data_IF_290255566982
#
_entry.id   IF_290255566982
#
_cell.length_a   1.000
_cell.length_b   1.000
_cell.length_c   1.000
_cell.angle_alpha   90.00
_cell.angle_beta   90.00
_cell.angle_gamma   90.00
#
_symmetry.space_group_name_H-M   'P 1'
#
loop_
_entity.id
_entity.type
_entity.pdbx_description
1 polymer ?
#
# COMPACT_ATOMS: atom_id res chain seq x y z
N UNK A 1 -15.10 5.02 9.14
CA UNK A 1 -16.52 5.35 9.74
C UNK A 1 -17.39 6.87 8.47
N UNK A 2 -16.16 7.98 8.87
CA UNK A 2 -17.01 9.05 8.26
C UNK A 2 -16.95 9.45 6.97
N UNK A 3 -15.61 8.38 6.10
CA UNK A 3 -15.78 8.48 4.82
C UNK A 3 -17.00 7.24 3.83
N UNK A 4 -17.72 6.40 4.86
CA UNK A 4 -18.44 5.43 4.30
C UNK A 4 -19.44 6.18 4.90
N UNK A 5 -20.29 6.87 5.53
CA UNK A 5 -21.05 7.82 5.56
C UNK A 5 -21.25 8.90 4.74
N UNK A 6 -20.41 9.74 4.79
CA UNK A 6 -19.93 10.79 3.78
C UNK A 6 -20.97 10.10 2.12
N UNK A 7 -19.98 8.75 1.75
CA UNK A 7 -20.25 8.46 0.47
C UNK A 7 -21.65 7.91 0.42
N UNK A 8 -22.25 7.55 1.50
CA UNK A 8 -23.82 7.22 1.85
C UNK A 8 -24.37 8.39 1.56
N UNK A 9 -24.00 9.53 1.94
CA UNK A 9 -24.89 10.90 2.06
C UNK A 9 -24.73 11.41 0.31
N UNK A 10 -23.62 10.85 -0.30
CA UNK A 10 -23.44 11.48 -2.00
C UNK A 10 -24.29 10.25 -2.66
N UNK A 11 -24.16 9.29 -2.35
CA UNK A 11 -25.13 8.17 -3.06
C UNK A 11 -26.85 8.70 -2.80
N UNK A 12 -27.10 8.81 -1.79
CA UNK A 12 -28.47 9.29 -1.53
C UNK A 12 -28.84 10.44 -2.20
N UNK A 13 -28.15 11.44 -2.24
CA UNK A 13 -28.03 12.96 -2.78
C UNK A 13 -28.38 12.35 -4.34
N UNK A 14 -27.60 11.92 -4.71
CA UNK A 14 -27.49 11.24 -6.54
C UNK A 14 -28.82 9.98 -6.84
N UNK A 15 -29.74 9.76 -5.66
CA UNK A 15 -31.08 9.02 -5.58
C UNK A 15 -29.99 7.78 -5.54
N UNK A 16 -29.37 7.11 -5.17
CA UNK A 16 -29.32 6.28 -4.93
C UNK A 16 -28.58 5.15 -6.32
N UNK A 17 -28.31 6.72 -7.21
CA UNK A 17 -27.26 5.53 -8.26
C UNK A 17 -25.64 5.55 -8.39
N UNK A 18 -25.50 4.84 -7.99
CA UNK A 18 -23.68 4.19 -7.54
C UNK A 18 -23.41 4.96 -9.13
N UNK A 19 -21.99 5.71 -8.94
CA UNK A 19 -21.55 6.31 -10.06
C UNK A 19 -19.74 5.97 -9.52
N UNK A 20 -19.01 6.72 -10.60
CA UNK A 20 -17.59 6.56 -10.55
C UNK A 20 -17.15 7.33 -9.35
N UNK A 21 -17.99 8.44 -8.98
CA UNK A 21 -17.51 9.10 -7.94
C UNK A 21 -17.97 9.07 -6.26
N UNK A 22 -19.04 8.02 -6.13
CA UNK A 22 -19.53 7.14 -4.92
C UNK A 22 -18.54 7.26 -4.07
N UNK A 23 -17.36 6.35 -4.82
CA UNK A 23 -16.41 5.48 -3.98
C UNK A 23 -14.94 6.65 -3.35
N UNK A 24 -14.98 7.72 -3.90
CA UNK A 24 -14.08 8.93 -4.12
C UNK A 24 -14.59 9.63 -2.91
N UNK A 25 -13.67 10.35 -2.42
CA UNK A 25 -13.89 11.30 -1.07
C UNK A 25 -12.38 12.25 -0.91
N UNK A 26 -13.91 13.40 -1.70
CA UNK A 26 -13.44 15.20 -1.86
C UNK A 26 -12.94 15.13 -3.28
N UNK A 27 -13.47 14.36 -4.03
CA UNK A 27 -13.07 14.80 -5.51
C UNK A 27 -13.90 16.06 -5.80
N UNK A 28 -14.90 16.47 -5.74
CA UNK A 28 -15.18 18.03 -5.63
C UNK A 28 -14.50 19.10 -5.55
N UNK A 29 -13.56 19.14 -4.58
CA UNK A 29 -12.43 19.82 -3.99
C UNK A 29 -11.21 19.46 -3.96
N UNK A 30 -10.88 18.41 -4.36
CA UNK A 30 -9.49 17.92 -4.43
C UNK A 30 -8.58 18.33 -5.82
N UNK A 31 -7.72 19.01 -5.79
CA UNK A 31 -6.21 19.63 -6.71
C UNK A 31 -7.88 19.98 -8.09
N UNK A 32 -8.09 21.28 -8.27
CA UNK A 32 -8.64 21.76 -9.28
C UNK A 32 -8.29 21.36 -10.56
N UNK A 33 -6.93 21.16 -11.02
CA UNK A 33 -6.61 21.30 -12.28
C UNK A 33 -6.59 19.43 -12.80
N UNK A 34 -6.70 18.64 -11.59
CA UNK A 34 -5.89 17.55 -11.65
C UNK A 34 -7.81 16.44 -12.43
N UNK A 35 -8.39 16.61 -13.32
CA UNK A 35 -9.73 16.20 -13.19
C UNK A 35 -9.91 14.09 -13.12
N UNK A 36 -10.40 13.73 -12.35
CA UNK A 36 -10.76 12.59 -11.80
C UNK A 36 -9.66 12.00 -10.53
N UNK A 37 -8.73 12.58 -9.56
CA UNK A 37 -8.45 12.12 -8.80
C UNK A 37 -9.26 12.51 -7.48
N UNK A 38 -9.19 12.10 -6.21
CA UNK A 38 -9.75 12.48 -5.10
C UNK A 38 -8.33 12.46 -4.19
N UNK A 39 -9.12 12.78 -2.76
CA UNK A 39 -8.11 12.95 -1.87
C UNK A 39 -8.10 11.19 -0.75
N UNK A 40 -9.14 10.07 -1.14
CA UNK A 40 -8.65 9.02 -0.72
C UNK A 40 -9.84 8.58 -1.97
N UNK A 41 -9.89 6.97 -2.11
CA UNK A 41 -10.30 6.10 -2.68
C UNK A 41 -11.18 4.85 -1.60
N UNK A 42 -12.46 4.54 -1.96
CA UNK A 42 -12.86 3.22 -0.92
C UNK A 42 -12.52 2.34 -2.07
N UNK A 43 -12.70 2.50 -3.27
CA UNK A 43 -12.89 1.06 -4.34
C UNK A 43 -11.29 0.53 -4.49
N UNK A 44 -10.53 1.92 -4.48
CA UNK A 44 -8.79 1.49 -4.39
C UNK A 44 -7.99 2.24 -4.27
N UNK A 45 -7.72 1.74 -2.46
CA UNK A 45 -7.09 2.96 -2.12
C UNK A 45 -5.24 3.22 -2.24
N UNK A 46 -4.55 1.93 -3.13
CA UNK A 46 -3.57 1.76 -3.55
C UNK A 46 -3.35 2.52 -4.52
N UNK A 47 -4.38 3.32 -5.44
CA UNK A 47 -3.80 4.57 -6.16
C UNK A 47 -3.53 5.47 -6.04
N UNK A 48 -4.40 6.23 -4.33
CA UNK A 48 -3.64 7.36 -4.04
C UNK A 48 -2.57 6.61 -2.76
N UNK A 49 -1.97 5.95 -2.75
CA UNK A 49 -0.35 4.96 -1.89
C UNK A 49 -1.59 4.75 -0.31
N UNK A 50 -3.02 4.43 -0.41
CA UNK A 50 -3.38 4.24 0.72
C UNK A 50 -3.38 2.65 0.84
N UNK A 51 -3.42 1.92 2.29
CA UNK A 51 -3.35 0.49 2.49
C UNK A 51 -4.97 -0.02 2.28
N UNK A 52 -5.21 -0.79 1.39
CA UNK A 52 -6.51 -2.24 1.50
C UNK A 52 -6.38 -2.97 1.76
N UNK A 53 -5.31 -3.28 2.61
CA UNK A 53 -4.69 -5.00 3.15
C UNK A 53 -4.18 -4.45 4.76
N UNK A 54 -4.58 -5.15 5.65
CA UNK A 54 -4.13 -4.80 7.03
C UNK A 54 -2.88 -5.24 7.66
N UNK A 55 -1.79 -6.41 6.36
CA UNK A 55 -0.77 -6.06 6.67
C UNK A 55 -0.22 -5.00 5.88
N UNK A 56 -0.66 -4.18 5.22
CA UNK A 56 -0.09 -2.94 4.29
C UNK A 56 0.16 -2.06 5.64
N UNK A 57 -0.82 -2.13 6.35
CA UNK A 57 -1.25 -0.68 7.97
C UNK A 57 0.20 0.05 8.74
N UNK A 58 -0.16 0.72 8.72
CA UNK A 58 1.06 1.45 8.99
C UNK A 58 1.02 1.73 10.87
N UNK A 59 2.21 1.62 11.20
CA UNK A 59 2.31 1.61 12.50
C UNK A 59 1.84 0.18 12.84
N UNK A 60 2.21 -1.23 12.13
CA UNK A 60 1.93 -2.44 12.98
C UNK A 60 2.10 -2.75 14.18
N UNK A 61 2.91 -2.08 15.15
CA UNK A 61 3.21 -2.12 16.19
C UNK A 61 2.74 -0.89 17.60
N UNK A 62 3.12 -0.78 18.46
CA UNK A 62 3.22 0.22 19.37
C UNK A 62 3.67 1.89 18.36
N UNK A 63 2.52 2.67 18.99
CA UNK A 63 2.78 3.97 18.26
C UNK A 63 1.88 5.64 19.50
N UNK A 64 3.00 6.34 19.20
CA UNK A 64 2.79 7.59 20.11
C UNK A 64 2.24 8.19 19.16
N UNK A 65 0.74 8.62 19.77
CA UNK A 65 0.32 9.86 18.28
C UNK A 65 0.59 11.14 18.89
N UNK A 66 0.53 11.30 17.44
CA UNK A 66 1.35 12.87 17.08
C UNK A 66 0.49 13.79 15.83
N UNK A 67 0.52 14.78 16.30
CA UNK A 67 0.12 15.81 14.59
C UNK A 67 1.06 15.29 13.22
N UNK A 68 2.11 14.76 13.81
CA UNK A 68 3.16 15.02 12.78
C UNK A 68 2.85 13.48 12.33
N UNK A 69 2.61 12.29 13.03
CA UNK A 69 2.32 11.22 12.24
C UNK A 69 0.89 10.58 12.45
N UNK A 70 -0.14 11.62 11.74
CA UNK A 70 -1.75 11.29 11.42
C UNK A 70 -1.93 10.70 13.07
N UNK A 71 -2.03 11.30 13.67
CA UNK A 71 -2.17 10.42 15.31
C UNK A 71 -2.09 9.22 14.70
N UNK A 72 -1.29 8.49 14.43
CA UNK A 72 -0.63 6.63 13.96
C UNK A 72 -1.47 6.88 13.06
N UNK A 73 -1.98 7.26 11.74
CA UNK A 73 -1.68 7.20 10.16
C UNK A 73 -3.56 7.30 10.55
N UNK A 74 -4.50 7.28 11.14
CA UNK A 74 -5.59 7.37 11.15
C UNK A 74 -6.59 7.52 10.19
N UNK A 75 -6.01 8.94 9.00
CA UNK A 75 -6.40 8.94 7.81
C UNK A 75 -5.98 8.10 6.62
N UNK A 76 -4.51 7.43 6.80
CA UNK A 76 -4.54 6.10 5.70
C UNK A 76 -4.69 5.43 6.29
N UNK A 77 -4.70 4.14 7.98
CA UNK A 77 -5.19 3.24 7.64
C UNK A 77 -6.74 2.85 7.63
N UNK A 78 -7.76 4.01 7.56
CA UNK A 78 -8.87 3.93 7.58
C UNK A 78 -9.52 3.08 6.03
N UNK A 79 -8.68 3.52 5.56
CA UNK A 79 -8.67 3.10 4.10
C UNK A 79 -9.37 0.97 3.94
N UNK A 80 -7.97 1.07 4.80
CA UNK A 80 -8.65 -0.55 5.04
C UNK A 80 -10.30 -0.70 5.29
N UNK A 81 -10.77 0.06 6.20
CA UNK A 81 -12.12 -0.33 6.68
C UNK A 81 -12.98 0.36 5.35
N UNK A 82 -12.42 1.18 5.13
CA UNK A 82 -13.18 1.60 3.54
C UNK A 82 -13.42 0.79 2.67
N UNK A 83 -12.08 -0.07 2.26
CA UNK A 83 -12.56 -0.57 0.70
C UNK A 83 -12.87 -2.08 1.76
N UNK A 84 -12.79 -2.59 2.87
CA UNK A 84 -13.59 -3.79 3.45
C UNK A 84 -15.93 -3.27 3.47
N UNK A 85 -15.44 -2.10 3.35
CA UNK A 85 -16.83 -1.64 3.09
C UNK A 85 -17.27 -1.24 1.42
N UNK A 86 -16.29 -1.05 0.71
CA UNK A 86 -16.52 -1.10 -0.72
C UNK A 86 -16.97 -2.56 -1.21
N UNK A 87 -15.95 -3.68 -0.90
CA UNK A 87 -16.54 -4.56 -1.24
C UNK A 87 -17.54 -5.34 -0.88
N UNK A 88 -17.93 -5.03 0.35
CA UNK A 88 -19.45 -5.20 0.85
C UNK A 88 -19.98 -4.83 0.32
N UNK A 89 -20.57 -3.44 0.08
CA UNK A 89 -21.33 -2.97 -0.54
C UNK A 89 -21.73 -3.33 -2.56
N UNK A 90 -20.32 -3.05 -3.32
CA UNK A 90 -20.00 -3.34 -4.46
C UNK A 90 -19.38 -4.55 -4.94
N UNK A 91 -18.84 -5.78 -4.11
CA UNK A 91 -18.49 -6.77 -4.62
C UNK A 91 -17.08 -6.70 -5.16
N UNK A 92 -16.47 -7.58 -5.30
CA UNK A 92 -14.83 -7.32 -5.92
C UNK A 92 -14.03 -8.22 -5.59
N UNK A 93 -13.03 -8.30 -5.65
CA UNK A 93 -11.39 -8.69 -5.37
C UNK A 93 -10.69 -8.18 -4.64
N UNK A 94 -10.48 -8.64 -3.42
CA UNK A 94 -9.28 -7.56 -2.79
C UNK A 94 -8.04 -8.23 -3.50
N UNK A 95 -7.09 -7.62 -3.73
CA UNK A 95 -5.81 -7.59 -4.83
C UNK A 95 -5.04 -8.24 -4.12
N UNK A 96 -4.50 -7.99 -2.65
CA UNK A 96 -3.35 -8.68 -1.83
C UNK A 96 -4.36 -10.19 -1.40
N UNK A 97 -5.28 -10.65 -0.63
CA UNK A 97 -5.29 -11.75 -0.04
C UNK A 97 -6.14 -12.38 -1.40
N UNK A 98 -6.80 -11.98 -2.43
CA UNK A 98 -7.37 -12.72 -3.68
C UNK A 98 -8.37 -12.97 -3.08
N UNK A 99 -9.10 -12.96 -2.06
CA UNK A 99 -10.74 -13.36 -1.69
C UNK A 99 -11.72 -12.20 -2.53
N UNK A 100 -12.70 -13.03 -3.28
CA UNK A 100 -13.77 -12.28 -3.94
C UNK A 100 -15.03 -12.22 -2.60
N UNK A 101 -15.64 -10.90 -3.00
CA UNK A 101 -16.41 -10.77 -1.75
C UNK A 101 -17.99 -10.61 -3.05
N UNK A 102 -18.96 -11.15 -2.68
CA UNK A 102 -20.44 -11.12 -3.50
C UNK A 102 -20.94 -9.53 -2.52
N UNK A 103 -21.33 -8.75 -3.38
CA UNK A 103 -21.63 -7.01 -2.59
C UNK A 103 -23.24 -7.69 -2.36
N UNK A 104 -23.73 -6.54 -1.12
CA UNK A 104 -24.74 -7.01 -0.42
C UNK A 104 -25.85 -5.43 -0.93
N UNK A 105 -24.95 -4.72 -1.81
CA UNK A 105 -25.33 -3.24 -2.15
C UNK A 105 -25.55 -2.64 -0.77
N UNK A 106 -24.83 -0.74 -1.26
CA UNK A 106 -24.43 -0.15 -0.44
C UNK A 106 -25.95 0.63 0.99
N UNK A 107 -26.86 -0.29 0.47
CA UNK A 107 -27.84 0.02 2.12
C UNK A 107 -28.22 -0.35 2.71
N UNK A 108 -27.41 -2.10 2.39
CA UNK A 108 -27.56 -2.81 3.31
C UNK A 108 -26.10 -2.89 4.32
N UNK A 109 -24.99 -2.58 3.72
CA UNK A 109 -23.85 -2.36 4.19
C UNK A 109 -24.24 -1.04 5.13
N UNK A 110 -24.53 -0.20 4.64
CA UNK A 110 -24.69 1.09 5.58
C UNK A 110 -25.53 0.86 6.66
N UNK A 111 -26.73 0.07 6.44
CA UNK A 111 -27.12 -0.54 8.03
C UNK A 111 -26.35 -1.10 8.60
N UNK A 112 -25.52 -2.11 8.05
CA UNK A 112 -25.29 -3.05 9.57
C UNK A 112 -24.05 -2.03 10.13
N UNK A 113 -22.98 -0.71 9.07
CA UNK A 113 -22.24 -0.03 9.68
C UNK A 113 -22.67 0.76 10.44
N UNK A 114 -24.04 1.39 10.54
CA UNK A 114 -24.23 2.63 11.42
C UNK A 114 -25.09 1.69 12.41
N UNK A 115 -25.40 0.56 12.59
CA UNK A 115 -26.08 -0.36 13.65
C UNK A 115 -24.36 -0.54 14.57
N UNK A 116 -23.77 -0.81 13.84
CA UNK A 116 -22.09 -1.25 14.46
C UNK A 116 -21.57 -0.14 15.29
N UNK A 117 -21.51 0.58 14.61
CA UNK A 117 -20.97 2.09 15.64
C UNK A 117 -22.03 2.61 16.25
N UNK A 118 -23.40 2.62 16.58
CA UNK A 118 -24.20 3.29 17.19
C UNK A 118 -24.42 1.90 18.70
N UNK A 119 -24.50 0.68 18.52
CA UNK A 119 -25.12 -0.11 19.18
C UNK A 119 -23.66 -1.02 20.23
N UNK A 120 -22.40 -0.97 19.24
CA UNK A 120 -21.38 -1.79 19.44
C UNK A 120 -20.07 -1.53 19.35
N UNK A 121 -19.78 -0.65 18.98
CA UNK A 121 -18.71 0.34 19.04
C UNK A 121 -18.65 1.09 19.93
N UNK A 122 -17.10 1.16 20.62
CA UNK A 122 -16.52 2.21 22.02
C UNK A 122 -15.77 2.55 21.26
N UNK A 123 -15.21 3.96 22.17
CA UNK A 123 -13.91 4.62 21.89
C UNK A 123 -12.40 4.39 21.72
N UNK A 124 -12.35 2.54 22.39
CA UNK A 124 -11.65 1.81 21.90
C UNK A 124 -11.46 0.55 21.08
N UNK A 125 -12.40 0.52 20.15
CA UNK A 125 -12.57 -0.34 18.76
C UNK A 125 -11.53 -0.20 18.19
N UNK A 126 -10.97 -1.42 18.13
CA UNK A 126 -9.94 -1.59 16.65
C UNK A 126 -10.56 -2.42 15.88
N UNK A 127 -9.70 -2.47 14.69
CA UNK A 127 -10.11 -3.54 13.67
C UNK A 127 -11.14 -4.74 13.77
N UNK A 128 -10.37 -5.41 14.90
CA UNK A 128 -10.77 -6.68 15.32
C UNK A 128 -12.40 -6.60 15.73
N UNK A 129 -11.73 -5.94 17.02
CA UNK A 129 -13.73 -5.29 17.45
C UNK A 129 -14.42 -4.89 16.13
N UNK A 130 -14.28 -3.96 16.00
CA UNK A 130 -15.08 -3.10 14.78
C UNK A 130 -15.78 -4.65 13.59
N UNK A 131 -14.81 -5.64 13.33
CA UNK A 131 -15.36 -7.08 12.68
C UNK A 131 -16.43 -7.80 13.57
N UNK A 132 -16.01 -7.75 14.90
CA UNK A 132 -17.01 -8.29 15.99
C UNK A 132 -18.34 -7.33 15.93
N UNK A 133 -18.45 -6.35 15.94
CA UNK A 133 -19.15 -5.16 16.05
C UNK A 133 -20.33 -5.25 14.77
N UNK A 134 -19.94 -5.21 13.47
CA UNK A 134 -20.65 -5.36 12.07
C UNK A 134 -21.10 -6.83 11.94
N UNK A 135 -20.80 -7.92 12.35
CA UNK A 135 -21.26 -9.67 12.79
C UNK A 135 -22.03 -9.54 13.41
N UNK A 136 -22.54 -8.88 14.61
CA UNK A 136 -22.86 -8.40 15.51
C UNK A 136 -24.12 -7.79 14.75
N UNK A 137 -24.05 -6.57 14.46
CA UNK A 137 -24.92 -5.84 13.49
C UNK A 137 -25.74 -6.70 12.37
N UNK A 138 -24.89 -7.65 11.47
CA UNK A 138 -25.63 -8.40 10.32
C UNK A 138 -26.71 -8.92 11.24
N UNK A 139 -25.71 -9.55 12.21
CA UNK A 139 -27.17 -10.99 13.13
C UNK A 139 -28.25 -10.24 13.47
N UNK A 140 -28.02 -9.39 13.67
CA UNK A 140 -29.25 -8.18 14.42
C UNK A 140 -30.34 -8.31 13.37
N UNK A 141 -29.94 -7.67 12.06
CA UNK A 141 -30.40 -7.31 11.06
C UNK A 141 -31.22 -8.11 10.18
N UNK A 142 -30.55 -9.23 9.76
CA UNK A 142 -30.53 -10.13 9.11
C UNK A 142 -30.22 -11.74 9.32
N UNK A 143 -30.14 -12.11 10.40
CA UNK A 143 -29.54 -13.14 10.86
C UNK A 143 -28.34 -13.79 10.71
N UNK A 144 -27.69 -14.84 11.79
CA UNK A 144 -26.38 -15.27 11.75
C UNK A 144 -26.01 -15.98 10.35
N UNK A 145 -27.30 -16.52 10.03
CA UNK A 145 -27.03 -17.16 8.30
C UNK A 145 -27.43 -16.82 7.29
N UNK A 146 -27.79 -15.46 7.20
CA UNK A 146 -27.66 -14.43 6.14
C UNK A 146 -26.80 -14.55 5.15
N UNK A 147 -27.09 -13.94 3.96
CA UNK A 147 -25.54 -13.81 2.92
C UNK A 147 -25.07 -12.36 3.39
N UNK A 148 -26.14 -11.55 4.10
CA UNK A 148 -25.15 -10.27 4.86
C UNK A 148 -24.61 -10.57 5.54
N UNK A 149 -24.55 -11.10 6.73
CA UNK A 149 -23.43 -11.99 7.73
C UNK A 149 -22.37 -12.36 6.79
N UNK A 150 -23.21 -13.27 6.02
CA UNK A 150 -21.49 -13.92 5.46
C UNK A 150 -20.52 -12.66 4.75
N UNK A 151 -21.13 -12.24 3.99
CA UNK A 151 -20.33 -11.13 3.29
C UNK A 151 -20.14 -9.90 4.15
N UNK A 152 -20.14 -9.64 5.33
CA UNK A 152 -19.70 -8.74 6.16
C UNK A 152 -18.07 -10.09 6.69
N UNK A 153 -18.72 -10.84 7.09
CA UNK A 153 -17.41 -11.98 7.27
C UNK A 153 -16.18 -11.91 6.09
N UNK A 154 -16.72 -12.41 5.13
CA UNK A 154 -15.59 -12.46 3.92
C UNK A 154 -15.10 -10.60 3.41
N UNK A 155 -16.00 -10.18 3.56
CA UNK A 155 -15.46 -8.67 3.49
C UNK A 155 -14.29 -8.04 4.20
N UNK A 156 -14.48 -8.15 5.60
CA UNK A 156 -13.18 -8.15 6.83
C UNK A 156 -12.17 -9.05 6.64
N UNK A 157 -12.92 -10.29 6.08
CA UNK A 157 -11.49 -11.50 5.50
C UNK A 157 -10.37 -10.72 4.91
N UNK A 158 -11.29 -10.33 3.49
CA UNK A 158 -10.34 -9.84 2.67
C UNK A 158 -9.49 -9.01 2.55
N UNK A 159 -9.89 -8.14 3.55
CA UNK A 159 -8.78 -7.12 3.90
C UNK A 159 -8.45 -7.75 5.25
N UNK A 160 -7.97 -8.84 5.20
CA UNK A 160 -6.75 -9.22 6.28
C UNK A 160 -7.07 -9.06 7.50
N UNK A 161 -8.54 -8.82 8.16
CA UNK A 161 -9.11 -8.66 9.76
C UNK A 161 -9.77 -9.90 9.93
N UNK A 162 -9.49 -10.93 10.16
CA UNK A 162 -10.34 -12.37 10.64
C UNK A 162 -10.06 -13.13 9.78
N UNK A 163 -10.79 -14.38 10.12
CA UNK A 163 -10.50 -15.52 9.16
C UNK A 163 -12.01 -15.56 8.33
N UNK A 164 -11.68 -16.10 7.36
CA UNK A 164 -12.93 -16.12 5.25
C UNK A 164 -13.89 -16.83 6.27
N UNK A 165 -15.34 -17.01 6.38
CA UNK A 165 -16.44 -18.27 6.17
C UNK A 165 -15.84 -19.61 5.63
N UNK A 166 -15.94 -20.65 6.41
CA UNK A 166 -15.50 -21.80 5.43
C UNK A 166 -14.08 -22.51 5.81
N UNK A 167 -13.53 -22.00 7.21
CA UNK A 167 -12.34 -22.25 7.78
C UNK A 167 -10.89 -22.05 6.73
N UNK A 168 -10.96 -21.40 5.87
CA UNK A 168 -9.64 -21.03 4.69
C UNK A 168 -9.54 -19.20 5.58
N UNK A 169 -8.44 -19.30 6.30
CA UNK A 169 -7.71 -18.48 6.73
C UNK A 169 -6.99 -18.31 5.53
N UNK A 170 -7.04 -16.91 5.09
CA UNK A 170 -6.65 -16.11 3.87
C UNK A 170 -4.84 -16.49 4.32
N UNK A 171 -4.33 -17.03 3.38
CA UNK A 171 -3.36 -17.57 2.80
C UNK A 171 -3.25 -16.81 2.20
N UNK A 172 -1.80 -15.22 2.63
CA UNK A 172 -2.01 -14.58 1.20
C UNK A 172 -1.76 -15.28 -0.30
N UNK A 173 -2.07 -14.74 -1.22
CA UNK A 173 -1.95 -15.27 -2.25
C UNK A 173 -0.53 -15.89 -2.53
N UNK A 174 -0.10 -17.06 -2.75
CA UNK A 174 1.31 -17.20 -2.65
C UNK A 174 1.71 -16.45 -3.50
N UNK A 175 2.95 -15.30 -2.99
CA UNK A 175 3.75 -14.48 -3.57
C UNK A 175 4.57 -15.52 -4.56
N UNK A 176 4.61 -15.00 -5.82
CA UNK A 176 4.82 -16.12 -6.85
C UNK A 176 6.13 -16.98 -6.32
N UNK A 177 6.08 -17.96 -6.02
CA UNK A 177 7.44 -18.70 -5.95
C UNK A 177 8.29 -18.56 -6.78
N UNK A 178 9.34 -17.54 -5.83
CA UNK A 178 10.40 -17.26 -6.97
C UNK A 178 11.24 -18.32 -7.03
N UNK A 179 11.16 -18.18 -8.91
CA UNK A 179 12.04 -19.37 -9.44
C UNK A 179 13.47 -19.53 -9.30
N UNK A 180 13.95 -21.10 -8.65
CA UNK A 180 15.15 -20.86 -8.59
C UNK A 180 16.13 -20.18 -6.98
N UNK A 181 17.38 -19.42 -7.01
CA UNK A 181 17.35 -19.26 -6.36
C UNK A 181 17.28 -18.02 -5.88
N UNK A 182 16.14 -16.93 -6.36
CA UNK A 182 15.86 -15.83 -6.46
C UNK A 182 14.71 -15.55 -4.83
N UNK A 183 14.97 -14.36 -3.73
CA UNK A 183 14.60 -14.50 -2.94
C UNK A 183 13.15 -13.11 -2.42
N UNK A 184 13.39 -12.26 -3.80
CA UNK A 184 12.44 -11.61 -3.82
C UNK A 184 11.77 -11.52 -4.37
N UNK A 185 10.22 -11.16 -4.87
CA UNK A 185 9.38 -11.08 -5.40
C UNK A 185 9.12 -9.56 -6.09
N UNK A 186 8.46 -10.12 -7.31
CA UNK A 186 7.83 -9.33 -7.81
C UNK A 186 8.91 -7.77 -8.25
N UNK A 187 10.40 -8.22 -8.66
CA UNK A 187 11.11 -7.13 -8.65
C UNK A 187 11.68 -6.64 -9.98
N UNK A 188 10.53 -6.74 -10.60
CA UNK A 188 10.42 -5.77 -12.28
C UNK A 188 8.94 -4.90 -12.21
N UNK A 189 8.31 -5.28 -10.97
CA UNK A 189 7.34 -4.78 -10.53
C UNK A 189 6.07 -4.39 -11.54
N UNK A 190 6.18 -5.53 -12.20
CA UNK A 190 4.74 -5.77 -13.48
C UNK A 190 3.59 -5.57 -12.58
N UNK A 191 2.99 -4.95 -13.56
CA UNK A 191 1.21 -4.73 -13.22
C UNK A 191 0.66 -4.29 -11.36
N UNK A 192 1.46 -5.06 -11.00
CA UNK A 192 1.08 -4.33 -9.42
C UNK A 192 2.79 -3.78 -8.83
N UNK A 193 2.82 -3.01 -7.93
CA UNK A 193 4.05 -3.29 -6.98
C UNK A 193 3.89 -4.01 -5.46
N UNK A 194 2.63 -4.98 -5.41
CA UNK A 194 2.94 -5.98 -4.31
C UNK A 194 3.85 -7.18 -4.99
N UNK A 195 4.19 -7.77 -3.79
CA UNK A 195 4.39 -7.16 -2.53
C UNK A 195 4.99 -6.32 -1.75
N UNK A 196 5.58 -5.91 -2.44
CA UNK A 196 6.08 -4.13 -2.47
C UNK A 196 5.78 -3.27 -1.75
N UNK A 197 6.04 -2.70 -0.38
CA UNK A 197 5.13 -2.02 0.33
C UNK A 197 5.46 -0.25 0.49
N UNK A 198 4.93 0.21 -0.30
CA UNK A 198 5.68 1.87 -0.76
C UNK A 198 4.75 2.82 0.24
N UNK A 199 5.71 3.69 0.39
CA UNK A 199 5.28 4.65 1.38
C UNK A 199 5.80 6.12 1.15
N UNK A 200 4.94 7.38 1.36
CA UNK A 200 5.56 8.57 1.52
C UNK A 200 5.34 9.59 0.06
N UNK A 201 5.31 10.66 0.21
CA UNK A 201 4.98 11.69 -1.18
C UNK A 201 6.46 11.52 -1.81
N UNK A 202 7.77 10.91 -1.51
CA UNK A 202 8.44 11.15 -2.32
C UNK A 202 8.90 9.27 -2.98
N UNK A 203 8.05 7.95 -3.18
CA UNK A 203 7.64 7.22 -3.57
C UNK A 203 6.27 6.76 -4.85
N UNK A 204 6.89 6.90 -5.56
CA UNK A 204 5.45 6.24 -6.77
C UNK A 204 5.93 5.00 -7.09
N UNK A 205 4.68 4.03 -7.78
CA UNK A 205 4.56 3.32 -8.68
C UNK A 205 3.71 3.26 -9.86
N UNK A 206 4.29 2.82 -11.04
CA UNK A 206 3.50 2.76 -12.26
C UNK A 206 3.97 1.62 -12.90
N UNK A 207 2.41 0.93 -13.14
CA UNK A 207 2.63 -0.25 -14.29
C UNK A 207 2.61 0.26 -15.38
N UNK A 208 2.58 0.71 -16.12
CA UNK A 208 2.68 1.26 -17.75
C UNK A 208 3.75 2.55 -17.81
N UNK A 209 5.07 2.77 -16.83
CA UNK A 209 5.90 3.91 -17.32
C UNK A 209 6.24 3.65 -18.76
N UNK A 210 6.62 5.26 -18.95
CA UNK A 210 7.21 4.89 -20.12
C UNK A 210 8.96 4.99 -20.52
N UNK A 211 9.86 4.96 -19.52
CA UNK A 211 10.62 4.48 -18.96
C UNK A 211 10.87 3.50 -17.90
N UNK A 212 10.36 2.00 -18.58
CA UNK A 212 10.95 1.19 -17.74
C UNK A 212 12.72 0.28 -17.76
N UNK A 213 13.11 -0.25 -16.81
CA UNK A 213 14.31 -1.07 -17.43
C UNK A 213 13.68 -2.30 -18.22
N UNK A 214 13.03 -3.43 -17.82
CA UNK A 214 12.01 -4.21 -18.33
C UNK A 214 10.92 -4.11 -18.27
N UNK A 215 9.86 -4.85 -19.38
CA UNK A 215 8.45 -4.54 -18.96
C UNK A 215 7.75 -3.82 -19.32
N UNK A 216 7.03 -3.29 -18.28
CA UNK A 216 6.32 -1.84 -18.36
C UNK A 216 5.97 -1.42 -16.80
N UNK A 217 6.62 -2.37 -15.77
CA UNK A 217 6.72 -1.63 -14.09
C UNK A 217 8.12 -1.06 -13.73
N UNK A 218 7.59 -0.20 -13.17
CA UNK A 218 8.66 -0.11 -12.19
C UNK A 218 8.33 0.72 -10.68
N UNK A 219 9.38 1.06 -10.23
CA UNK A 219 8.86 1.88 -9.14
C UNK A 219 9.83 3.66 -9.02
N UNK A 220 9.91 4.61 -8.95
CA UNK A 220 10.29 5.75 -8.88
C UNK A 220 10.49 6.46 -7.64
N UNK A 221 11.28 7.39 -7.39
CA UNK A 221 11.50 8.02 -6.44
C UNK A 221 12.05 9.69 -6.58
N UNK A 222 11.69 10.67 -5.96
CA UNK A 222 12.08 12.11 -5.74
C UNK A 222 10.70 12.57 -6.67
N UNK A 223 9.78 11.98 -6.59
CA UNK A 223 7.98 12.47 -7.20
C UNK A 223 7.98 14.61 -6.63
N UNK A 224 8.35 14.76 -5.62
CA UNK A 224 7.71 16.23 -4.79
C UNK A 224 9.17 16.33 -4.37
N UNK A 225 9.51 17.80 -4.29
CA UNK A 225 10.49 18.44 -2.94
C UNK A 225 10.29 18.29 -1.58
N UNK A 226 10.86 18.44 -0.74
CA UNK A 226 11.09 18.44 0.57
C UNK A 226 10.62 16.84 0.62
N UNK A 227 10.11 15.86 0.06
CA UNK A 227 9.94 14.30 0.39
C UNK A 227 10.51 13.37 0.59
N UNK A 228 9.98 12.26 1.51
CA UNK A 228 10.60 11.25 1.30
C UNK A 228 9.80 10.22 1.00
N UNK A 229 10.61 8.98 0.20
CA UNK A 229 9.60 8.00 0.06
C UNK A 229 10.43 6.62 0.41
N UNK A 230 9.77 5.87 0.46
CA UNK A 230 9.89 4.41 0.68
C UNK A 230 9.63 3.28 -0.31
N UNK A 231 10.29 2.67 -0.48
CA UNK A 231 9.78 1.04 -1.04
C UNK A 231 10.28 -0.55 -0.19
N UNK A 232 9.69 -1.03 0.17
CA UNK A 232 10.69 -2.30 0.68
C UNK A 232 9.64 -3.37 0.69
N UNK A 233 10.77 -5.00 1.06
CA UNK A 233 10.30 -6.25 0.83
C UNK A 233 11.14 -6.58 2.18
N UNK A 234 9.78 -7.41 3.03
CA UNK A 234 10.57 -8.83 4.06
C UNK A 234 11.03 -9.53 3.56
N UNK A 235 12.31 -10.14 3.53
CA UNK A 235 12.79 -11.40 2.77
C UNK A 235 13.45 -11.72 4.25
N UNK A 236 13.62 -13.41 4.40
CA UNK A 236 14.03 -13.97 5.19
C UNK A 236 15.28 -14.74 3.72
N UNK A 237 16.43 -14.56 4.53
CA UNK A 237 17.82 -14.48 3.41
C UNK A 237 17.99 -16.11 3.89
N UNK A 238 18.28 -17.48 3.84
CA UNK A 238 18.75 -18.53 3.98
C UNK A 238 20.15 -18.94 4.12
N UNK A 239 20.82 -19.46 5.36
CA UNK A 239 22.02 -19.52 5.45
C UNK A 239 23.39 -20.19 3.74
N UNK A 240 21.85 -20.34 3.26
CA UNK A 240 22.64 -20.96 1.78
C UNK A 240 22.88 -20.21 0.70
N UNK A 241 21.83 -18.55 0.86
CA UNK A 241 22.23 -17.37 -0.31
C UNK A 241 23.08 -17.46 -0.69
N UNK A 242 23.27 -17.01 -1.81
CA UNK A 242 24.47 -15.97 -1.84
C UNK A 242 24.70 -14.77 -1.32
N UNK A 243 23.78 -14.13 -0.79
CA UNK A 243 23.31 -12.43 0.01
C UNK A 243 23.53 -11.77 -1.13
N UNK A 244 23.47 -11.80 -2.74
CA UNK A 244 23.53 -10.83 -3.38
C UNK A 244 22.30 -9.90 -3.76
N UNK A 245 22.12 -8.94 -3.52
CA UNK A 245 21.05 -7.76 -3.65
C UNK A 245 21.79 -7.19 -5.00
N UNK A 246 21.09 -7.28 -6.16
CA UNK A 246 20.71 -6.78 -7.49
C UNK A 246 19.56 -5.95 -8.18
N UNK A 247 19.85 -4.35 -8.58
CA UNK A 247 18.78 -3.77 -9.12
C UNK A 247 19.47 -2.80 -10.63
N UNK A 248 18.68 -2.57 -11.05
CA UNK A 248 18.62 -1.63 -12.30
C UNK A 248 18.50 -0.06 -12.16
N UNK A 249 18.97 0.62 -11.88
CA UNK A 249 18.77 1.79 -11.56
C UNK A 249 19.15 3.16 -12.23
N UNK A 250 18.05 4.06 -12.68
CA UNK A 250 18.42 5.20 -13.60
C UNK A 250 18.31 6.39 -12.42
N UNK A 251 19.07 7.72 -13.06
CA UNK A 251 19.03 8.57 -12.28
C UNK A 251 18.72 9.96 -12.79
N UNK A 252 17.89 10.75 -12.99
CA UNK A 252 17.51 11.82 -13.87
C UNK A 252 17.65 13.52 -13.22
N UNK A 253 18.48 14.19 -13.30
CA UNK A 253 17.89 15.25 -12.29
C UNK A 253 18.22 16.70 -13.40
N UNK A 254 17.51 17.92 -13.03
CA UNK A 254 17.45 18.99 -13.60
C UNK A 254 18.67 19.76 -12.74
N UNK A 255 19.10 19.19 -11.60
CA UNK A 255 20.17 19.90 -11.00
C UNK A 255 21.13 20.18 -11.22
N UNK A 256 22.20 21.26 -11.28
CA UNK A 256 23.50 21.65 -12.35
C UNK A 256 24.52 21.08 -11.16
N UNK A 257 24.18 20.93 -9.90
CA UNK A 257 25.60 21.02 -8.92
C UNK A 257 26.09 19.98 -9.81
N UNK A 258 27.74 19.63 -9.75
CA UNK A 258 28.84 18.47 -9.69
C UNK A 258 29.04 18.20 -8.62
N UNK A 259 29.10 18.58 -7.35
CA UNK A 259 29.99 18.48 -6.04
C UNK A 259 28.69 18.60 -5.05
N UNK A 260 27.54 18.64 -5.02
CA UNK A 260 26.61 18.65 -4.01
C UNK A 260 25.24 17.73 -4.22
N UNK A 261 25.09 16.68 -3.32
CA UNK A 261 24.24 15.90 -3.46
C UNK A 261 22.96 16.49 -2.40
N UNK A 262 21.94 16.96 -3.36
CA UNK A 262 20.59 17.22 -3.01
C UNK A 262 20.06 16.12 -2.54
N UNK A 263 19.56 15.32 -3.45
CA UNK A 263 18.71 14.62 -3.22
C UNK A 263 19.46 13.40 -3.35
N UNK A 264 18.83 12.40 -2.87
CA UNK A 264 19.46 10.99 -2.03
C UNK A 264 18.58 9.64 -2.47
N UNK A 265 19.08 8.82 -2.79
CA UNK A 265 18.33 7.28 -2.74
C UNK A 265 19.24 6.67 -1.73
N UNK A 266 18.44 5.65 -0.51
CA UNK A 266 19.06 5.02 -0.08
C UNK A 266 18.99 3.24 -0.47
N UNK A 267 20.18 2.27 -0.39
CA UNK A 267 19.90 1.20 -0.41
C UNK A 267 20.16 0.64 0.77
N UNK A 268 19.14 -0.05 1.36
CA UNK A 268 19.31 -0.11 2.79
C UNK A 268 18.58 -1.70 3.16
N UNK A 269 19.14 -1.81 4.12
CA UNK A 269 18.58 -3.07 4.90
C UNK A 269 18.20 -2.49 6.30
N UNK A 270 17.14 -3.55 7.03
CA UNK A 270 16.68 -3.10 8.31
C UNK A 270 16.24 -4.19 8.79
N UNK A 271 15.32 -3.41 9.78
CA UNK A 271 15.13 -5.39 10.48
C UNK A 271 13.80 -5.09 10.51
N UNK A 272 13.01 -5.93 10.83
CA UNK A 272 11.50 -6.38 10.45
C UNK A 272 10.48 -5.34 11.14
N UNK A 273 11.14 -4.61 12.09
CA UNK A 273 10.22 -3.32 12.76
C UNK A 273 11.03 -2.09 12.26
N UNK A 274 11.58 -1.89 11.03
CA UNK A 274 11.94 -1.08 10.48
C UNK A 274 12.98 -0.30 11.13
N UNK A 275 13.98 -0.68 11.91
CA UNK A 275 15.12 0.19 12.61
C UNK A 275 16.49 -0.31 11.51
N UNK A 276 17.25 0.69 11.07
CA UNK A 276 18.52 0.35 9.81
C UNK A 276 19.54 -0.28 10.69
N UNK A 277 19.86 -1.37 9.25
CA UNK A 277 20.88 -2.29 10.16
C UNK A 277 22.16 -1.85 9.35
N UNK A 278 21.98 -1.58 8.54
CA UNK A 278 23.12 -1.25 7.72
C UNK A 278 22.34 0.09 6.18
N UNK A 279 23.01 0.71 5.77
CA UNK A 279 23.12 1.98 4.42
C UNK A 279 23.97 0.93 3.60
N UNK A 280 23.63 0.16 2.27
CA UNK A 280 24.57 -0.61 1.69
C UNK A 280 25.04 0.50 0.22
N UNK A 281 23.80 1.09 0.01
CA UNK A 281 24.63 2.20 -0.86
C UNK A 281 23.97 3.90 -0.71
N UNK A 282 24.39 4.87 -1.22
CA UNK A 282 23.86 5.76 -1.68
C UNK A 282 24.34 6.78 -3.07
N UNK A 283 22.91 6.91 -3.85
CA UNK A 283 23.10 7.53 -4.97
C UNK A 283 22.27 9.06 -4.46
N UNK A 284 22.13 9.87 -5.89
CA UNK A 284 22.11 10.91 -5.42
C UNK A 284 22.03 11.39 -7.00
N UNK A 285 21.51 13.23 -6.78
CA UNK A 285 21.53 13.50 -8.34
C UNK A 285 22.98 13.81 -9.00
N UNK A 286 24.17 13.63 -8.62
CA UNK A 286 25.41 13.64 -8.56
C UNK A 286 25.70 11.98 -9.81
N UNK A 287 25.10 11.24 -9.78
CA UNK A 287 25.01 10.15 -10.04
C UNK A 287 23.77 9.85 -11.57
N UNK A 288 23.10 11.31 -11.75
CA UNK A 288 22.09 11.28 -13.00
C UNK A 288 23.33 11.08 -14.70
N UNK A 289 22.19 10.47 -15.54
CA UNK A 289 22.23 10.02 -16.79
C UNK A 289 21.45 10.95 -17.75
N UNK A 290 21.91 11.16 -19.12
CA UNK A 290 21.34 11.88 -19.94
C UNK A 290 19.64 11.44 -20.08
N UNK A 291 19.56 10.23 -20.17
CA UNK A 291 18.30 9.61 -20.33
C UNK A 291 17.51 9.13 -19.63
N UNK A 292 16.07 8.86 -19.26
CA UNK A 292 15.08 8.37 -18.05
C UNK A 292 15.41 7.10 -18.76
N UNK A 293 15.61 6.14 -19.96
CA UNK A 293 15.74 4.83 -20.15
C UNK A 293 17.25 4.53 -20.25
N UNK A 294 18.14 5.06 -19.62
CA UNK A 294 19.60 4.82 -19.64
C UNK A 294 20.04 4.09 -18.43
N UNK A 295 19.64 2.88 -18.01
CA UNK A 295 19.74 2.05 -16.78
C UNK A 295 21.29 1.69 -16.18
N UNK A 296 21.68 1.90 -15.44
CA UNK A 296 23.06 0.66 -14.60
C UNK A 296 22.60 -0.47 -13.66
N UNK A 297 22.83 -1.42 -13.70
CA UNK A 297 23.07 -2.19 -13.01
C UNK A 297 23.62 -2.36 -11.77
N UNK A 298 23.20 -2.26 -10.58
CA UNK A 298 23.56 -2.06 -9.37
C UNK A 298 24.09 -3.64 -8.64
N UNK A 299 24.93 -4.06 -7.73
CA UNK A 299 25.17 -5.06 -7.33
C UNK A 299 25.61 -5.04 -5.43
N UNK A 300 25.13 -5.26 -4.36
CA UNK A 300 25.20 -4.86 -3.50
C UNK A 300 25.10 -6.31 -2.41
N UNK A 301 26.32 -6.26 -1.25
CA UNK A 301 26.37 -7.35 -0.50
C UNK A 301 25.39 -7.39 0.91
N UNK A 302 24.40 -8.79 1.09
CA UNK A 302 23.72 -8.21 1.96
C UNK A 302 24.24 -10.25 2.80
N UNK A 303 25.56 -10.58 2.60
CA UNK A 303 26.06 -11.60 2.93
C UNK A 303 25.84 -11.89 4.52
N UNK A 304 26.30 -10.72 5.12
CA UNK A 304 26.09 -10.36 7.08
C UNK A 304 25.08 -11.22 7.35
N UNK A 305 23.65 -10.78 6.71
CA UNK A 305 22.12 -10.72 6.67
C UNK A 305 21.64 -12.51 6.48
N UNK A 306 22.38 -13.62 6.28
CA UNK A 306 22.29 -14.76 5.91
C UNK A 306 21.67 -15.55 7.47
N UNK A 307 20.59 -16.32 7.08
CA UNK A 307 19.94 -16.75 8.28
C UNK A 307 19.34 -15.69 9.16
N UNK A 308 18.92 -14.36 8.57
CA UNK A 308 18.01 -13.48 9.31
C UNK A 308 17.14 -13.38 8.25
N UNK A 309 15.76 -13.00 9.03
CA UNK A 309 14.52 -12.05 8.64
C UNK A 309 14.82 -10.58 8.51
N UNK A 310 15.19 -10.01 7.51
CA UNK A 310 15.30 -8.58 7.18
C UNK A 310 14.17 -7.50 6.05
N UNK A 311 13.92 -6.28 6.05
CA UNK A 311 13.65 -5.42 4.88
C UNK A 311 14.97 -5.08 4.16
N UNK A 312 14.94 -5.35 2.74
CA UNK A 312 15.62 -4.80 2.05
C UNK A 312 14.57 -3.58 1.35
N UNK A 313 15.28 -2.59 1.50
CA UNK A 313 14.40 -1.14 1.22
C UNK A 313 15.63 0.18 0.52
N UNK A 314 14.45 0.69 -0.72
CA UNK A 314 15.08 1.70 -1.30
C UNK A 314 14.48 2.70 -0.20
N UNK A 315 15.24 3.74 -0.23
CA UNK A 315 14.23 5.28 0.69
C UNK A 315 14.67 6.49 0.00
N UNK A 316 14.38 7.38 -0.44
CA UNK A 316 14.73 8.45 -0.80
C UNK A 316 14.29 9.91 0.02
N UNK A 317 15.05 10.89 0.07
CA UNK A 317 15.09 12.44 0.38
C UNK A 317 15.61 13.36 -0.44
N UNK A 318 14.68 14.03 -0.56
CA UNK A 318 14.47 15.56 -1.49
C UNK A 318 14.78 16.20 -0.84
N UNK A 319 15.22 17.24 -1.30
CA UNK A 319 15.77 18.94 -0.67
C UNK A 319 14.73 19.80 -0.97
N UNK A 320 14.86 20.87 -0.83
CA UNK A 320 13.72 22.25 -1.00
C UNK A 320 13.32 22.50 -2.82
N UNK A 321 13.93 21.74 -3.70
CA UNK A 321 14.07 22.22 -5.11
C UNK A 321 14.55 21.42 -5.93
N UNK A 322 13.85 21.15 -7.59
CA UNK A 322 14.35 20.79 -8.05
C UNK A 322 14.97 19.43 -8.13
N UNK A 323 13.33 18.49 -7.91
CA UNK A 323 13.52 17.02 -7.64
C UNK A 323 14.65 16.23 -8.97
N UNK A 324 15.28 15.01 -8.26
CA UNK A 324 15.71 13.83 -8.67
C UNK A 324 15.16 12.92 -9.09
N UNK A 325 14.36 12.59 -10.21
CA UNK A 325 14.01 11.31 -10.23
C UNK A 325 14.80 10.15 -10.11
N UNK A 326 14.56 8.93 -9.02
CA UNK A 326 15.71 7.88 -9.04
C UNK A 326 14.37 6.82 -9.27
N UNK A 327 14.61 6.28 -10.21
CA UNK A 327 13.85 5.01 -11.16
C UNK A 327 14.52 3.00 -10.58
N UNK A 328 13.77 2.65 -9.69
CA UNK A 328 14.18 1.39 -9.38
C UNK A 328 13.57 0.19 -10.01
N UNK A 329 14.40 -0.80 -10.93
CA UNK A 329 13.39 -1.78 -11.56
C UNK A 329 14.40 -3.21 -11.35
N UNK A 330 13.47 -4.19 -11.65
CA UNK A 330 14.67 -5.46 -11.90
C UNK A 330 15.38 -6.14 -10.59
N UNK A 331 14.73 -5.12 -9.63
CA UNK A 331 15.52 -5.71 -8.36
C UNK A 331 15.43 -7.62 -7.84
N UNK A 332 16.45 -7.88 -7.53
CA UNK A 332 17.09 -9.89 -7.64
C UNK A 332 17.27 -9.84 -6.35
N UNK A 333 17.48 -10.48 -5.46
CA UNK A 333 18.58 -10.70 -4.33
C UNK A 333 18.55 -12.87 -4.32
N UNK A 334 19.71 -12.97 -4.33
CA UNK A 334 20.09 -14.56 -3.82
C UNK A 334 20.55 -14.86 -3.17
#
# INVERSE_FOLDING_TARGET
MSDIMGSMVELYADGGVVSADTWKIGEDAYTPGTAGDALRRMDNPNAVGDPDHYSLRLYPGTCTASNANDQCGVHTNSSIQNHAFYLMAAGGTNRISGVAVTGIGGTDAAKVFYRALTVYMTASTNFAGARTATLSAATDLFGASSAQYNTVATGWCAVGVGTCPGGSTPTPTPTPTPSGNELLVNGGFETSASPWVGSGNGYFYTANGNAPHGGTGYVYFGVNNKATGQSYQTVAIPTTATGTLTFWLNVTSSETSTTKQYDKLFAEVRNTSGTLLATLATYSNLNKVASATTYSQKSLNLAAYKGQTVRVQFRSTMDTSVTTTFRVDDVSLK
#
